data_IF_198154977554
#
_entry.id   IF_198154977554
#
_cell.length_a   1.000
_cell.length_b   1.000
_cell.length_c   1.000
_cell.angle_alpha   90.00
_cell.angle_beta   90.00
_cell.angle_gamma   90.00
#
_symmetry.space_group_name_H-M   'P 1'
#
loop_
_entity.id
_entity.type
_entity.pdbx_description
1 polymer ?
#
# COMPACT_ATOMS: atom_id res chain seq x y z
N UNK A 1 -0.95 -3.05 20.42
CA UNK A 1 -0.88 -4.52 20.09
C UNK A 1 -3.13 -5.00 20.20
N UNK A 2 -3.88 -4.54 21.07
CA UNK A 2 -5.50 -4.83 20.82
C UNK A 2 -6.11 -4.33 19.26
N UNK A 3 -5.68 -3.49 18.64
CA UNK A 3 -5.86 -3.24 17.50
C UNK A 3 -5.03 -3.71 15.85
N UNK A 4 -4.03 -5.22 16.08
CA UNK A 4 -3.88 -6.16 15.92
C UNK A 4 -4.75 -7.14 15.93
N UNK A 5 -4.83 -7.25 17.16
CA UNK A 5 -5.82 -9.00 17.67
C UNK A 5 -7.00 -8.61 16.76
N UNK A 6 -7.97 -7.59 16.47
CA UNK A 6 -8.81 -6.85 15.74
C UNK A 6 -8.83 -6.99 14.20
N UNK A 7 -7.66 -6.71 13.58
CA UNK A 7 -8.05 -6.81 12.20
C UNK A 7 -7.68 -8.27 11.73
N UNK A 8 -6.98 -9.14 12.32
CA UNK A 8 -7.28 -10.85 11.78
C UNK A 8 -5.87 -10.87 11.85
N UNK A 9 -5.05 -12.26 11.03
CA UNK A 9 -3.79 -12.40 11.09
C UNK A 9 -3.10 -12.20 9.82
N UNK A 10 -3.92 -11.35 9.34
CA UNK A 10 -3.69 -11.30 7.60
C UNK A 10 -4.40 -10.00 7.61
N UNK A 11 -3.49 -9.24 6.74
CA UNK A 11 -3.91 -7.38 6.26
C UNK A 11 -3.93 -7.83 4.67
N UNK A 12 -4.45 -7.17 3.80
CA UNK A 12 -4.14 -6.75 2.48
C UNK A 12 -4.52 -5.37 2.29
N UNK A 13 -3.54 -4.43 1.77
CA UNK A 13 -3.55 -3.39 1.16
C UNK A 13 -3.26 -3.03 -0.24
N UNK A 14 -4.40 -2.75 -1.16
CA UNK A 14 -4.03 -2.29 -2.45
C UNK A 14 -3.62 -0.73 -2.44
N UNK A 15 -1.99 -0.50 -3.57
CA UNK A 15 -2.03 0.70 -3.79
C UNK A 15 -1.91 0.39 -5.33
N UNK A 16 -2.81 1.98 -5.71
CA UNK A 16 -2.65 2.32 -7.11
C UNK A 16 -1.64 3.03 -7.32
N UNK A 17 -0.59 2.77 -8.76
CA UNK A 17 0.76 3.67 -8.78
C UNK A 17 -0.06 4.80 -9.32
N UNK A 18 0.65 6.44 -9.50
CA UNK A 18 0.58 7.11 -10.62
C UNK A 18 0.86 6.42 -12.17
N UNK A 19 -0.37 6.75 -13.04
CA UNK A 19 -0.15 7.28 -14.15
C UNK A 19 1.28 7.85 -14.94
N UNK A 20 1.90 6.70 -15.45
CA UNK A 20 3.02 7.55 -16.08
C UNK A 20 2.87 8.59 -17.42
N UNK A 21 3.61 9.51 -17.65
CA UNK A 21 3.04 10.92 -18.55
C UNK A 21 2.64 10.12 -20.37
N UNK A 22 3.51 8.53 -20.26
CA UNK A 22 3.67 7.93 -21.53
C UNK A 22 2.98 6.39 -21.64
N UNK A 23 2.07 6.58 -20.69
CA UNK A 23 0.98 5.57 -20.53
C UNK A 23 -0.47 6.02 -21.59
N UNK A 24 -1.09 5.55 -22.10
CA UNK A 24 -2.35 5.64 -23.06
C UNK A 24 -3.40 5.52 -21.66
N UNK A 25 -4.11 6.80 -21.15
CA UNK A 25 -4.88 7.20 -20.08
C UNK A 25 -6.12 5.63 -19.44
N UNK A 26 -6.10 5.84 -18.20
CA UNK A 26 -6.85 5.46 -17.42
C UNK A 26 -6.76 4.41 -17.33
N UNK A 27 -6.26 3.68 -16.22
CA UNK A 27 -7.26 2.51 -15.32
C UNK A 27 -8.20 3.87 -14.73
N UNK A 28 -9.34 3.57 -14.81
CA UNK A 28 -10.25 4.28 -14.34
C UNK A 28 -10.83 3.21 -13.48
N UNK A 29 -10.27 3.27 -12.16
CA UNK A 29 -11.23 2.75 -11.31
C UNK A 29 -11.59 3.84 -10.53
N UNK A 30 -13.07 3.59 -10.51
CA UNK A 30 -13.83 4.64 -9.34
C UNK A 30 -13.30 4.06 -7.89
N UNK A 31 -12.51 4.76 -7.44
CA UNK A 31 -12.69 4.81 -5.61
C UNK A 31 -13.68 5.18 -5.10
N UNK A 32 -14.95 4.58 -5.79
CA UNK A 32 -15.91 4.65 -4.96
C UNK A 32 -15.99 4.75 -3.47
N UNK A 33 -16.34 5.06 -3.10
CA UNK A 33 -16.40 5.64 -1.37
C UNK A 33 -17.53 4.81 -0.60
N UNK A 34 -18.06 3.96 -1.04
CA UNK A 34 -19.47 3.39 -1.25
C UNK A 34 -19.57 2.16 0.15
N UNK A 35 -18.26 1.64 0.36
CA UNK A 35 -18.05 1.09 1.33
C UNK A 35 -16.37 1.30 2.34
N UNK A 36 -17.01 2.11 3.13
CA UNK A 36 -16.09 2.45 4.31
C UNK A 36 -14.59 3.09 3.52
N UNK A 37 -14.60 3.20 2.57
CA UNK A 37 -13.11 3.54 1.78
C UNK A 37 -12.31 2.40 1.55
N UNK A 38 -12.67 0.82 1.37
CA UNK A 38 -11.84 0.11 1.69
C UNK A 38 -12.10 -0.95 0.01
N UNK A 39 -12.43 -0.44 -0.75
CA UNK A 39 -12.45 -0.83 -2.30
C UNK A 39 -12.39 -0.31 -3.31
N UNK A 40 -11.88 -1.35 -4.28
CA UNK A 40 -11.16 -0.99 -5.79
C UNK A 40 -12.64 -1.56 -7.28
N UNK A 41 -12.87 -0.73 -7.31
CA UNK A 41 -14.02 -0.81 -8.57
C UNK A 41 -13.11 -1.41 -10.20
N UNK A 42 -13.27 -1.95 -10.76
CA UNK A 42 -12.46 -2.34 -11.86
C UNK A 42 -13.75 -2.35 -13.27
N UNK A 43 -13.69 -1.92 -14.26
CA UNK A 43 -14.46 -1.73 -15.74
C UNK A 43 -13.77 -2.42 -16.32
N UNK A 44 -13.96 -3.68 -17.03
CA UNK A 44 -13.11 -4.39 -18.14
C UNK A 44 -14.44 -5.02 -19.01
N UNK A 45 -14.74 -4.68 -20.07
CA UNK A 45 -15.71 -5.21 -21.38
C UNK A 45 -17.14 -4.80 -21.15
N UNK A 46 -17.16 -4.14 -20.51
CA UNK A 46 -18.76 -3.74 -19.95
C UNK A 46 -19.26 -4.66 -18.63
N UNK A 47 -18.14 -5.01 -17.61
CA UNK A 47 -18.35 -5.47 -16.71
C UNK A 47 -17.97 -5.19 -15.34
N UNK A 48 -18.55 -4.67 -14.62
CA UNK A 48 -17.94 -4.48 -13.26
C UNK A 48 -17.42 -5.61 -12.39
N UNK A 49 -16.05 -5.31 -11.41
CA UNK A 49 -15.57 -5.75 -11.03
C UNK A 49 -15.22 -4.74 -9.36
N UNK A 50 -15.32 -5.73 -8.38
CA UNK A 50 -15.48 -4.94 -7.15
C UNK A 50 -14.34 -5.86 -6.34
N UNK A 51 -13.61 -5.24 -5.52
CA UNK A 51 -12.63 -5.91 -4.56
C UNK A 51 -12.81 -5.13 -3.45
N UNK A 52 -12.60 -5.91 -2.33
CA UNK A 52 -12.51 -5.67 -1.07
C UNK A 52 -11.27 -5.49 -0.20
N UNK A 53 -10.61 -4.36 0.26
CA UNK A 53 -9.06 -4.74 0.83
C UNK A 53 -9.38 -4.21 2.28
N UNK A 54 -8.06 -3.80 3.16
CA UNK A 54 -8.40 -3.68 4.78
C UNK A 54 -7.51 -2.07 4.16
N UNK A 55 -7.65 -1.81 3.05
CA UNK A 55 -6.79 -0.25 2.78
C UNK A 55 -6.56 -0.38 1.50
N UNK A 56 -7.45 1.12 0.73
CA UNK A 56 -6.95 1.42 -0.66
C UNK A 56 -6.22 2.86 -0.28
N UNK A 57 -4.92 2.49 -0.84
CA UNK A 57 -3.69 3.65 -1.23
C UNK A 57 -4.20 4.45 -2.87
N UNK A 58 -4.71 5.24 -2.69
CA UNK A 58 -5.15 5.86 -4.39
C UNK A 58 -3.52 6.57 -5.01
N UNK A 59 -3.73 6.63 -6.07
CA UNK A 59 -2.68 7.02 -6.56
C UNK A 59 -2.17 8.92 -6.40
N UNK A 60 -2.46 9.38 -5.75
CA UNK A 60 -1.85 10.59 -4.71
C UNK A 60 -1.26 9.82 -3.43
N UNK A 61 -1.32 8.80 -3.15
CA UNK A 61 -1.23 8.32 -1.87
C UNK A 61 0.45 8.51 -1.72
N UNK A 62 1.20 9.16 -0.71
CA UNK A 62 2.74 8.98 -0.30
C UNK A 62 3.37 8.12 -0.01
N UNK A 63 4.64 7.83 -0.29
CA UNK A 63 5.11 6.81 0.51
C UNK A 63 5.36 6.78 2.05
N UNK A 64 5.08 8.21 2.85
CA UNK A 64 4.82 8.83 4.00
C UNK A 64 3.83 8.34 4.51
N UNK A 65 2.59 8.40 3.46
CA UNK A 65 1.46 7.76 4.13
C UNK A 65 1.23 6.24 3.75
N UNK A 66 1.98 5.43 2.91
CA UNK A 66 1.76 4.21 3.07
C UNK A 66 2.51 3.49 4.44
N UNK A 67 3.89 4.40 4.58
CA UNK A 67 4.51 3.73 5.63
C UNK A 67 3.86 4.12 6.99
N UNK A 68 3.04 5.00 7.01
CA UNK A 68 2.48 5.32 8.53
C UNK A 68 1.19 4.27 8.49
N UNK A 69 0.36 3.65 8.08
CA UNK A 69 -0.46 2.89 7.83
C UNK A 69 0.85 1.23 8.57
N UNK A 70 1.81 1.22 8.07
CA UNK A 70 2.78 -0.19 8.60
C UNK A 70 3.39 -0.01 9.23
N UNK A 71 3.56 1.03 9.76
CA UNK A 71 4.37 1.38 11.22
C UNK A 71 4.64 0.78 11.94
N UNK A 72 3.12 0.39 11.98
CA UNK A 72 2.81 -0.69 13.69
C UNK A 72 3.06 -1.76 13.92
N UNK A 73 3.07 -2.54 12.27
CA UNK A 73 3.81 -3.75 12.13
C UNK A 73 4.86 -3.86 12.32
N UNK A 74 5.88 -2.80 11.64
CA UNK A 74 7.28 -2.72 12.38
C UNK A 74 7.36 -2.54 13.77
N UNK A 75 6.59 -2.15 14.58
CA UNK A 75 6.34 -1.88 15.88
C UNK A 75 6.50 -3.30 16.96
N UNK A 76 5.27 -4.25 15.83
CA UNK A 76 4.90 -5.51 16.41
C UNK A 76 6.20 -6.50 16.21
N UNK A 77 7.28 -5.84 15.44
CA UNK A 77 8.67 -6.95 14.99
C UNK A 77 9.21 -6.44 16.31
N UNK A 78 9.69 -5.36 16.55
CA UNK A 78 10.54 -5.08 17.92
C UNK A 78 9.98 -5.55 19.19
N UNK A 79 8.76 -5.60 19.51
CA UNK A 79 8.11 -6.32 20.79
C UNK A 79 8.21 -7.68 20.65
N UNK A 80 8.84 -8.12 19.55
CA UNK A 80 8.86 -9.76 19.56
C UNK A 80 8.14 -10.50 18.59
N UNK A 81 6.37 -10.04 18.00
CA UNK A 81 6.33 -10.73 17.12
C UNK A 81 6.76 -10.97 15.57
N UNK A 82 6.58 -12.04 14.82
CA UNK A 82 6.75 -12.14 13.57
C UNK A 82 5.83 -11.70 12.89
N UNK A 83 6.46 -10.68 11.47
CA UNK A 83 5.87 -9.81 10.92
C UNK A 83 6.18 -10.55 9.41
N UNK A 84 5.20 -10.27 8.20
CA UNK A 84 6.32 -10.32 7.49
C UNK A 84 4.95 -9.85 6.39
N UNK A 85 5.60 -8.80 5.87
CA UNK A 85 5.25 -7.75 4.61
C UNK A 85 5.82 -8.11 3.41
N UNK A 86 5.17 -8.46 2.10
CA UNK A 86 5.19 -8.36 0.96
C UNK A 86 4.87 -7.61 -0.06
N UNK A 87 5.24 -7.33 -1.12
CA UNK A 87 4.53 -6.47 -2.63
C UNK A 87 4.44 -7.60 -3.49
N UNK A 88 3.17 -7.47 -3.95
CA UNK A 88 2.12 -7.93 -4.98
C UNK A 88 1.72 -7.73 -6.20
N UNK A 89 2.01 -8.20 -7.18
CA UNK A 89 1.28 -7.49 -8.33
C UNK A 89 2.34 -7.85 -9.88
N UNK A 90 2.29 -7.25 -10.73
CA UNK A 90 2.57 -7.42 -12.31
C UNK A 90 4.13 -6.48 -12.27
N UNK A 91 4.72 -6.47 -13.30
CA UNK A 91 5.80 -6.08 -13.90
C UNK A 91 5.86 -4.63 -13.89
N UNK A 92 5.99 -3.47 -13.25
CA UNK A 92 5.95 -1.94 -13.40
C UNK A 92 4.41 -1.90 -12.49
N UNK A 93 3.98 -2.41 -11.44
CA UNK A 93 3.14 -1.96 -10.69
C UNK A 93 3.51 -1.69 -9.93
N UNK A 94 5.00 -1.21 -9.56
CA UNK A 94 4.97 -0.18 -8.36
C UNK A 94 5.50 -0.95 -7.26
N UNK A 95 5.70 -2.35 -7.09
CA UNK A 95 6.51 -3.08 -5.94
C UNK A 95 8.01 -2.50 -5.61
N UNK A 96 8.75 -2.15 -6.30
CA UNK A 96 10.18 -1.94 -5.88
C UNK A 96 9.67 -0.26 -5.06
N UNK A 97 9.30 0.43 -5.74
CA UNK A 97 8.84 1.71 -5.51
C UNK A 97 8.29 1.35 -4.11
N UNK A 98 6.88 0.76 -3.77
CA UNK A 98 6.60 0.15 -2.43
C UNK A 98 7.83 0.26 -1.41
N UNK A 99 8.39 -0.83 -1.51
CA UNK A 99 9.27 -1.67 -0.68
C UNK A 99 10.44 -0.91 -0.40
N UNK A 100 11.53 -0.41 -1.39
CA UNK A 100 12.45 0.42 -1.45
C UNK A 100 12.52 1.98 -1.91
N UNK A 101 11.63 2.61 -2.83
CA UNK A 101 11.33 3.50 -3.56
C UNK A 101 12.48 4.57 -3.40
N UNK A 102 13.01 5.04 -4.01
CA UNK A 102 14.17 6.56 -4.18
C UNK A 102 14.69 6.52 -3.03
N UNK A 103 16.12 5.98 -2.80
CA UNK A 103 17.09 6.27 -1.98
C UNK A 103 17.66 7.56 -1.81
N UNK A 104 17.64 8.26 -2.47
CA UNK A 104 18.31 9.41 -2.92
C UNK A 104 17.25 10.78 -2.51
N UNK A 105 15.99 10.52 -2.30
CA UNK A 105 15.16 11.28 -2.02
C UNK A 105 14.14 11.12 -1.13
N UNK A 106 14.31 11.86 -0.12
CA UNK A 106 14.19 11.59 1.70
C UNK A 106 12.56 11.52 2.03
N UNK A 107 11.53 12.01 1.23
CA UNK A 107 10.36 11.33 0.66
C UNK A 107 9.89 10.37 -0.05
N UNK A 108 10.56 9.89 -0.66
CA UNK A 108 10.49 9.03 -2.07
C UNK A 108 11.06 7.33 -1.41
N UNK A 109 11.65 7.57 -0.21
CA UNK A 109 12.15 6.15 0.64
C UNK A 109 10.59 5.26 0.85
N UNK A 110 11.21 4.06 0.20
CA UNK A 110 10.14 2.95 0.82
C UNK A 110 9.95 2.76 1.70
N UNK A 111 9.12 1.44 2.05
CA UNK A 111 8.67 0.96 3.01
C UNK A 111 10.21 0.48 4.38
N UNK A 112 10.83 -0.24 3.27
CA UNK A 112 12.55 -0.86 3.86
C UNK A 112 13.07 0.47 4.94
N UNK A 113 13.83 0.97 3.83
CA UNK A 113 14.66 2.36 4.06
C UNK A 113 13.59 2.80 5.41
N UNK A 114 12.73 3.39 6.04
CA UNK A 114 11.69 4.05 6.22
C UNK A 114 11.42 2.93 7.65
N UNK A 115 11.45 1.93 8.00
CA UNK A 115 11.56 0.55 9.04
C UNK A 115 12.93 0.73 9.40
N UNK A 116 14.04 0.38 8.89
CA UNK A 116 15.33 1.28 9.45
C UNK A 116 15.70 2.65 10.11
N UNK A 117 15.26 3.59 9.78
CA UNK A 117 14.93 4.84 10.39
C UNK A 117 13.87 4.41 11.66
N UNK A 118 12.88 3.62 11.51
CA UNK A 118 12.29 3.89 12.97
C UNK A 118 12.80 2.97 13.86
N UNK A 119 13.48 2.21 13.04
CA UNK A 119 14.30 0.80 14.56
C UNK A 119 15.22 1.84 15.35
N UNK A 120 15.90 2.54 14.45
CA UNK A 120 17.52 3.22 14.74
C UNK A 120 16.94 4.55 16.02
N UNK A 121 15.79 5.46 15.64
CA UNK A 121 15.34 6.20 16.58
C UNK A 121 15.67 5.93 17.55
#
# INVERSE_FOLDING_TARGET
>A
NVLQELKGNVCVFCRVRPLLSNEPGGISYKSEVDYIGHGVVLNHNTQEYRFAFDKVFDHLASQQDVFTEISQLVQSALDGHKVCIFAYGQTGSGKTDTMIGNLELNDQKGIIPRSFEQVWK
#
